data_IF_015986634831
#
_entry.id   IF_015986634831
#
_cell.length_a   1.000
_cell.length_b   1.000
_cell.length_c   1.000
_cell.angle_alpha   90.00
_cell.angle_beta   90.00
_cell.angle_gamma   90.00
#
_symmetry.space_group_name_H-M   'P 1'
#
loop_
_entity.id
_entity.type
_entity.pdbx_description
1 polymer ?
#
# COMPACT_ATOMS: atom_id res chain seq x y z
N UNK A 1 -28.16 14.24 16.27
CA UNK A 1 -27.44 14.16 15.04
C UNK A 1 -26.76 12.70 15.18
N UNK A 2 -27.30 11.35 14.40
CA UNK A 2 -26.95 10.02 13.79
C UNK A 2 -25.46 10.39 12.63
N UNK A 3 -24.61 10.07 12.90
CA UNK A 3 -23.10 9.59 12.29
C UNK A 3 -23.55 8.66 11.24
N UNK A 4 -23.38 9.25 9.83
CA UNK A 4 -23.83 8.40 8.43
C UNK A 4 -22.65 7.07 9.26
N UNK A 5 -23.38 5.81 8.67
CA UNK A 5 -22.41 4.62 8.72
C UNK A 5 -21.33 4.44 7.83
N UNK A 6 -21.61 5.14 6.46
CA UNK A 6 -21.19 5.30 5.46
C UNK A 6 -19.71 5.64 5.42
N UNK A 7 -19.19 6.80 6.65
CA UNK A 7 -17.61 6.86 6.63
C UNK A 7 -17.00 6.11 7.00
N UNK A 8 -17.53 5.26 8.00
CA UNK A 8 -17.29 3.89 8.75
C UNK A 8 -16.60 3.22 7.53
N UNK A 9 -17.36 2.46 6.63
CA UNK A 9 -17.04 1.32 5.74
C UNK A 9 -15.75 2.25 4.84
N UNK A 10 -16.00 3.41 4.58
CA UNK A 10 -14.82 3.86 3.85
C UNK A 10 -13.63 3.83 4.49
N UNK A 11 -13.40 4.40 6.08
CA UNK A 11 -12.39 4.04 6.93
C UNK A 11 -11.67 3.17 7.30
N UNK A 12 -12.46 2.00 7.21
CA UNK A 12 -12.48 0.58 7.64
C UNK A 12 -11.67 0.22 6.02
N UNK A 13 -12.04 0.54 4.79
CA UNK A 13 -11.49 -0.23 3.60
C UNK A 13 -10.29 0.70 3.40
N UNK A 14 -10.21 1.75 3.60
CA UNK A 14 -8.51 2.63 3.73
C UNK A 14 -7.63 1.50 4.58
N UNK A 15 -8.17 1.30 5.99
CA UNK A 15 -7.11 0.81 6.89
C UNK A 15 -6.82 -0.86 6.30
N UNK A 16 -7.54 -1.57 5.62
CA UNK A 16 -7.30 -2.68 5.21
C UNK A 16 -6.42 -2.39 3.90
N UNK A 17 -6.66 -1.81 3.31
CA UNK A 17 -5.74 -1.10 2.14
C UNK A 17 -4.25 -1.09 2.48
N UNK A 18 -4.08 0.07 3.85
CA UNK A 18 -2.84 0.05 4.57
C UNK A 18 -2.53 -1.25 4.74
N UNK A 19 -2.89 -1.68 5.14
CA UNK A 19 -2.65 -2.99 5.84
C UNK A 19 -2.16 -4.28 4.77
N UNK A 20 -2.44 -4.55 3.74
CA UNK A 20 -2.42 -5.30 2.84
C UNK A 20 -1.09 -4.63 1.99
N UNK A 21 -1.15 -3.71 1.93
CA UNK A 21 0.46 -2.59 1.41
C UNK A 21 1.74 -3.37 2.23
N UNK A 22 1.46 -2.66 3.91
CA UNK A 22 2.21 -3.35 4.20
C UNK A 22 3.16 -4.47 4.90
N UNK A 23 2.18 -5.33 4.74
CA UNK A 23 2.60 -6.55 4.74
C UNK A 23 2.76 -7.25 3.52
N UNK A 24 2.57 -7.16 2.95
CA UNK A 24 2.42 -8.37 1.60
C UNK A 24 2.92 -7.60 0.39
N UNK A 25 2.83 -6.47 0.60
CA UNK A 25 3.46 -5.82 -1.10
C UNK A 25 4.70 -5.07 -0.99
N UNK A 26 5.86 -5.80 -1.96
CA UNK A 26 7.04 -4.68 -1.79
C UNK A 26 7.33 -3.69 -1.89
N UNK A 27 7.76 -2.64 -1.42
CA UNK A 27 7.62 -1.40 -1.75
C UNK A 27 9.27 -0.78 -2.99
N UNK A 28 8.52 -1.07 -3.64
CA UNK A 28 9.57 -0.13 -4.68
C UNK A 28 9.50 1.34 -4.54
N UNK A 29 10.57 1.65 -5.38
CA UNK A 29 11.36 3.21 -5.33
C UNK A 29 10.53 3.99 -6.72
N UNK A 30 9.93 3.60 -7.72
CA UNK A 30 8.90 3.84 -8.81
C UNK A 30 7.45 3.48 -8.96
N UNK A 31 6.49 3.99 -8.88
CA UNK A 31 5.56 3.22 -9.40
C UNK A 31 5.20 2.80 -10.72
N UNK A 32 6.20 2.63 -11.65
CA UNK A 32 6.52 2.31 -13.15
C UNK A 32 7.07 1.08 -12.86
N UNK A 33 7.69 0.46 -11.66
CA UNK A 33 7.99 -1.11 -11.16
C UNK A 33 6.94 -2.03 -11.26
N UNK A 34 5.71 -1.03 -10.07
CA UNK A 34 4.46 -1.63 -10.07
C UNK A 34 3.58 -2.12 -11.58
N UNK A 35 3.81 -1.14 -12.30
CA UNK A 35 3.14 -1.50 -13.81
C UNK A 35 3.76 -2.67 -14.15
N UNK A 36 5.00 -3.13 -14.54
CA UNK A 36 5.60 -4.32 -15.02
C UNK A 36 5.38 -5.62 -13.95
N UNK A 37 4.84 -5.26 -13.06
CA UNK A 37 4.31 -6.56 -12.12
C UNK A 37 3.35 -6.61 -12.05
N UNK A 38 1.77 -7.12 -12.77
CA UNK A 38 0.67 -7.06 -12.69
C UNK A 38 0.41 -7.96 -11.61
N UNK A 39 1.09 -8.94 -11.03
CA UNK A 39 0.88 -9.89 -10.18
C UNK A 39 0.72 -9.26 -8.85
N UNK A 40 1.25 -8.13 -8.86
CA UNK A 40 1.33 -7.20 -7.45
C UNK A 40 0.14 -6.91 -6.86
N UNK A 41 -0.40 -6.12 -8.07
CA UNK A 41 -1.72 -5.63 -8.01
C UNK A 41 -2.97 -6.54 -7.60
N UNK A 42 -2.47 -7.69 -8.39
CA UNK A 42 -3.53 -9.15 -8.28
C UNK A 42 -3.42 -9.41 -6.90
N UNK A 43 -2.15 -9.55 -5.56
CA UNK A 43 -2.08 -10.15 -4.83
C UNK A 43 -2.88 -8.92 -3.56
N UNK A 44 -3.06 -7.53 -4.01
CA UNK A 44 -3.16 -6.53 -3.56
C UNK A 44 -5.18 -6.77 -3.73
N UNK A 45 -5.65 -6.72 -4.63
CA UNK A 45 -7.09 -6.95 -4.89
C UNK A 45 -7.62 -8.62 -4.38
N UNK A 46 -6.60 -9.64 -4.48
CA UNK A 46 -6.84 -10.42 -3.59
C UNK A 46 -7.49 -10.69 -2.02
N UNK A 47 -6.47 -9.84 -1.59
CA UNK A 47 -6.52 -9.41 -0.48
C UNK A 47 -7.36 -8.69 -0.04
N UNK A 48 -8.22 -7.34 -0.81
CA UNK A 48 -9.74 -6.60 -0.25
C UNK A 48 -10.44 -7.94 -0.77
N UNK A 49 -10.37 -8.65 -1.70
CA UNK A 49 -11.63 -9.65 -1.65
C UNK A 49 -11.48 -10.36 -0.30
N UNK A 50 -11.07 -10.78 0.32
CA UNK A 50 -10.85 -11.70 1.26
C UNK A 50 -11.88 -10.92 2.32
N UNK A 51 -11.54 -9.90 2.83
CA UNK A 51 -12.16 -8.82 3.79
C UNK A 51 -13.41 -8.03 2.96
N UNK A 52 -13.77 -8.00 1.87
CA UNK A 52 -15.07 -6.82 1.81
C UNK A 52 -15.45 -7.56 0.45
N UNK A 53 -16.65 -7.79 0.24
CA UNK A 53 -17.67 -8.24 -0.99
C UNK A 53 -17.53 -6.91 -1.98
N UNK A 54 -16.17 -7.30 -2.92
CA UNK A 54 -15.93 -5.80 -3.81
C UNK A 54 -16.01 -7.00 -4.99
N UNK A 55 -17.25 -6.55 -6.44
CA UNK A 55 -17.04 -7.08 -7.64
C UNK A 55 -15.74 -6.21 -8.42
N UNK A 56 -15.09 -7.02 -7.77
CA UNK A 56 -13.07 -6.80 -8.17
C UNK A 56 -13.40 -6.75 -9.81
N UNK A 57 -14.25 -7.24 -10.97
CA UNK A 57 -14.27 -7.77 -12.04
C UNK A 57 -14.60 -6.14 -12.75
N UNK A 58 -15.38 -5.20 -12.03
CA UNK A 58 -15.61 -3.97 -12.43
C UNK A 58 -14.63 -2.55 -12.71
N UNK A 59 -14.39 -2.40 -13.83
CA UNK A 59 -13.49 -1.35 -14.05
C UNK A 59 -13.36 -0.40 -13.46
N UNK A 60 -14.65 0.33 -12.48
CA UNK A 60 -14.31 1.28 -12.11
C UNK A 60 -13.96 1.35 -10.85
N UNK A 61 -14.01 -0.38 -10.05
CA UNK A 61 -13.78 -0.69 -8.82
C UNK A 61 -11.94 -0.54 -8.99
N UNK A 62 -11.59 -1.81 -10.27
CA UNK A 62 -10.51 -2.06 -9.80
C UNK A 62 -9.77 -0.55 -10.36
N UNK A 63 -10.16 0.55 -10.99
CA UNK A 63 -8.90 1.68 -10.75
C UNK A 63 -9.11 2.53 -10.09
N UNK A 64 -10.31 1.93 -8.68
CA UNK A 64 -10.07 2.68 -7.83
C UNK A 64 -8.99 2.24 -6.88
N UNK A 65 -9.02 0.42 -6.80
CA UNK A 65 -8.25 0.14 -6.32
C UNK A 65 -6.83 0.40 -6.68
N UNK A 66 -6.48 0.68 -7.26
CA UNK A 66 -5.25 0.92 -7.69
C UNK A 66 -5.01 2.24 -7.47
N UNK A 67 -5.59 3.42 -7.59
CA UNK A 67 -5.65 4.88 -6.78
C UNK A 67 -5.12 4.30 -5.60
N UNK A 68 -6.10 3.84 -4.79
CA UNK A 68 -5.99 3.67 -3.39
C UNK A 68 -4.36 3.08 -3.18
N UNK A 69 -4.43 1.99 -3.83
CA UNK A 69 -2.58 1.07 -3.78
C UNK A 69 -1.98 2.13 -4.09
N UNK A 70 -1.52 2.76 -5.00
CA UNK A 70 -0.68 3.80 -5.25
C UNK A 70 -0.40 4.80 -4.19
N UNK A 71 -1.72 5.31 -3.21
CA UNK A 71 -1.62 6.27 -2.43
C UNK A 71 -0.77 6.05 -1.03
N UNK A 72 -1.66 4.52 -0.60
CA UNK A 72 -0.67 3.79 0.55
C UNK A 72 0.44 3.57 0.12
N UNK A 73 0.88 2.89 -1.09
CA UNK A 73 2.34 2.74 -1.05
C UNK A 73 3.35 4.35 -1.00
N UNK A 74 2.52 5.19 -1.40
CA UNK A 74 2.97 6.30 -0.97
C UNK A 74 3.14 6.38 0.44
N UNK A 75 2.38 6.75 1.25
CA UNK A 75 2.38 7.01 2.63
C UNK A 75 3.02 5.96 2.93
N UNK A 76 3.13 4.59 2.89
CA UNK A 76 4.28 3.56 3.78
C UNK A 76 5.85 4.49 2.92
N UNK A 77 6.23 4.78 1.73
CA UNK A 77 7.73 5.15 1.74
C UNK A 77 7.68 6.63 2.47
N UNK A 78 6.91 7.53 2.67
CA UNK A 78 6.66 8.68 3.19
C UNK A 78 7.78 8.13 4.90
N UNK A 79 6.63 7.41 5.60
CA UNK A 79 7.04 6.83 6.65
C UNK A 79 7.97 5.80 7.05
N UNK A 80 8.57 5.51 5.89
CA UNK A 80 9.93 4.71 5.80
C UNK A 80 11.20 6.14 5.79
N UNK A 81 11.05 6.82 5.61
CA UNK A 81 11.83 7.89 4.91
C UNK A 81 12.05 8.59 6.14
N UNK A 82 10.65 8.67 7.03
CA UNK A 82 10.70 9.26 8.10
C UNK A 82 11.54 8.73 9.00
N UNK A 83 11.60 7.34 9.38
CA UNK A 83 11.84 6.66 10.16
C UNK A 83 13.10 6.40 10.29
N UNK A 84 13.55 5.84 9.17
CA UNK A 84 15.30 5.54 8.82
C UNK A 84 16.28 6.40 8.07
N UNK A 85 15.83 7.50 7.11
CA UNK A 85 16.84 8.23 6.24
C UNK A 85 16.38 9.69 7.07
N UNK A 86 15.51 10.06 7.58
CA UNK A 86 15.74 11.93 8.10
C UNK A 86 16.43 12.03 9.54
N UNK A 87 16.17 10.66 10.55
CA UNK A 87 17.36 11.28 11.81
C UNK A 87 18.53 10.60 11.52
N UNK A 88 19.13 9.98 10.28
CA UNK A 88 20.39 10.10 10.25
C UNK A 88 21.16 10.74 9.23
N UNK A 89 22.65 11.08 9.23
CA UNK A 89 23.47 11.47 8.58
C UNK A 89 23.74 10.69 7.23
N UNK A 90 24.03 10.98 6.30
CA UNK A 90 23.88 10.14 5.11
C UNK A 90 24.93 8.74 5.24
N UNK A 91 25.77 9.25 5.67
CA UNK A 91 27.31 8.47 6.12
C UNK A 91 26.72 6.95 6.93
N UNK A 92 25.69 7.17 8.24
CA UNK A 92 24.82 6.11 8.83
C UNK A 92 23.63 5.44 8.72
N UNK A 93 23.13 6.24 7.45
CA UNK A 93 22.00 5.17 6.81
C UNK A 93 22.65 3.82 6.69
N UNK A 94 21.74 2.83 7.08
CA UNK A 94 21.96 1.22 6.81
C UNK A 94 21.93 0.99 5.45
N UNK A 95 23.00 0.78 4.56
CA UNK A 95 22.22 -0.10 3.61
C UNK A 95 21.65 -0.80 3.02
N UNK A 96 21.05 -1.71 4.46
CA UNK A 96 20.62 -2.79 4.10
C UNK A 96 19.21 -2.61 4.79
N UNK A 97 18.18 -3.43 4.18
CA UNK A 97 16.53 -2.47 4.11
C UNK A 97 16.59 -3.17 5.83
N UNK A 98 15.46 -2.07 6.23
CA UNK A 98 15.34 -2.03 7.72
C UNK A 98 14.21 -3.39 7.81
N UNK A 99 13.33 -3.47 6.50
CA UNK A 99 12.32 -4.52 6.74
C UNK A 99 12.27 -5.60 5.45
N UNK A 100 11.58 -6.59 6.32
CA UNK A 100 11.97 -7.80 5.65
C UNK A 100 10.66 -7.92 4.09
N UNK A 101 9.68 -6.52 3.87
CA UNK A 101 9.44 -6.73 2.64
C UNK A 101 9.58 -5.54 1.49
N UNK A 102 11.11 -4.81 2.00
CA UNK A 102 11.72 -4.38 0.83
C UNK A 102 13.05 -5.14 0.38
N UNK A 103 12.77 -5.24 -0.94
CA UNK A 103 13.70 -5.64 -2.04
C UNK A 103 15.24 -5.81 -2.04
N UNK A 104 16.26 -5.32 -1.30
CA UNK A 104 17.57 -5.26 -1.68
C UNK A 104 18.31 -5.09 -3.33
N UNK A 105 17.41 -5.82 -3.90
CA UNK A 105 18.19 -6.02 -5.50
C UNK A 105 17.75 -5.00 -6.52
#
# INVERSE_FOLDING_TARGET
MTRPVTPVIAAMFATECNNAVRNHIPVHKHWSEYKKKPVLFDLFLARIRAQFDVNTDDTIVKKACMEMMKIVVRQQRYRLKERYFDPFALHLVMKTSPLKCMSNE
#
